data_IF_587147101742
#
_entry.id   IF_587147101742
#
_cell.length_a   1.000
_cell.length_b   1.000
_cell.length_c   1.000
_cell.angle_alpha   90.00
_cell.angle_beta   90.00
_cell.angle_gamma   90.00
#
_symmetry.space_group_name_H-M   'P 1'
#
loop_
_entity.id
_entity.type
_entity.pdbx_description
1 polymer ?
#
# COMPACT_ATOMS: atom_id res chain seq x y z
N UNK A 1 -7.56 3.71 6.91
CA UNK A 1 -5.67 3.72 7.08
C UNK A 1 -4.97 4.37 8.30
N UNK A 2 -5.72 5.34 8.89
CA UNK A 2 -4.89 5.82 10.51
C UNK A 2 -5.43 5.03 11.08
N UNK A 3 -6.35 4.68 11.71
CA UNK A 3 -6.88 3.77 12.39
C UNK A 3 -6.05 2.56 12.52
N UNK A 4 -5.91 1.85 11.64
CA UNK A 4 -5.28 0.66 11.14
C UNK A 4 -3.57 0.98 11.84
N UNK A 5 -3.02 2.14 10.95
CA UNK A 5 -1.55 2.25 11.36
C UNK A 5 -1.92 2.36 12.89
N UNK A 6 -2.75 2.65 13.51
CA UNK A 6 -2.44 3.08 15.09
C UNK A 6 -2.46 2.07 15.52
N UNK A 7 -3.45 1.07 15.31
CA UNK A 7 -3.67 -0.32 16.06
C UNK A 7 -2.06 -1.47 16.22
N UNK A 8 -1.91 -1.30 14.88
CA UNK A 8 -0.52 -1.53 14.62
C UNK A 8 0.85 -1.37 15.74
N UNK A 9 0.44 0.11 15.12
CA UNK A 9 1.60 0.98 15.87
C UNK A 9 1.49 0.47 17.65
N UNK A 10 -0.01 0.48 18.18
CA UNK A 10 -0.12 0.17 19.55
C UNK A 10 0.02 -1.55 19.99
N UNK A 11 0.25 -2.46 18.82
CA UNK A 11 0.57 -4.00 19.54
C UNK A 11 1.98 -3.61 19.35
N UNK A 12 2.62 -3.39 18.76
CA UNK A 12 4.25 -2.87 18.20
C UNK A 12 4.81 -2.16 19.36
N UNK A 13 4.32 -1.24 20.37
CA UNK A 13 4.48 -0.51 21.45
C UNK A 13 4.56 -1.80 22.72
N UNK A 14 3.22 -2.42 22.83
CA UNK A 14 3.39 -3.63 23.98
C UNK A 14 4.01 -4.50 23.51
N UNK A 15 4.78 -5.31 22.32
CA UNK A 15 5.99 -5.25 22.19
C UNK A 15 7.62 -5.22 22.90
N UNK A 16 6.78 -4.12 23.14
CA UNK A 16 8.23 -2.73 23.54
C UNK A 16 9.25 -2.34 22.27
N UNK A 17 8.43 -2.06 21.27
CA UNK A 17 9.10 -1.39 20.11
C UNK A 17 8.76 0.03 20.32
N UNK A 18 10.05 1.25 20.02
CA UNK A 18 9.47 2.40 20.28
C UNK A 18 9.37 2.77 19.01
N UNK A 19 8.21 3.58 18.72
CA UNK A 19 7.85 4.20 17.80
C UNK A 19 8.30 5.64 17.64
N UNK A 20 8.76 6.46 16.65
CA UNK A 20 9.04 7.81 16.93
C UNK A 20 8.10 8.52 15.47
N UNK A 21 7.30 8.92 15.94
CA UNK A 21 6.43 9.53 14.66
C UNK A 21 7.33 11.04 14.62
N UNK A 22 6.98 11.29 13.11
CA UNK A 22 7.23 12.72 12.63
C UNK A 22 9.12 13.17 13.14
N UNK A 23 9.96 12.21 12.49
CA UNK A 23 11.41 11.95 12.85
C UNK A 23 11.93 11.93 11.86
N UNK A 24 12.95 12.74 11.29
CA UNK A 24 14.07 12.21 9.78
C UNK A 24 14.75 12.06 10.51
N UNK A 25 15.93 11.02 9.92
CA UNK A 25 17.51 10.89 10.31
C UNK A 25 18.09 12.17 9.03
N UNK A 26 19.49 12.37 9.69
CA UNK A 26 20.05 13.48 9.16
C UNK A 26 21.97 12.49 8.71
N UNK A 27 21.97 11.81 9.73
CA UNK A 27 23.23 10.94 9.44
C UNK A 27 23.43 9.80 10.17
N UNK A 28 23.92 8.70 9.60
CA UNK A 28 24.31 6.96 10.41
C UNK A 28 26.03 6.84 10.63
N UNK A 29 25.85 6.80 11.62
CA UNK A 29 27.51 6.74 12.07
C UNK A 29 27.57 4.93 12.43
N UNK A 30 28.42 4.81 12.41
CA UNK A 30 28.61 3.17 12.40
C UNK A 30 29.97 3.01 13.25
N UNK A 31 30.17 1.97 14.64
CA UNK A 31 31.46 1.53 14.69
C UNK A 31 31.92 0.49 14.91
N UNK A 32 32.77 -0.43 15.38
CA UNK A 32 32.46 -1.63 16.06
C UNK A 32 31.65 -2.25 17.07
N UNK A 33 30.76 -1.43 17.62
CA UNK A 33 30.20 -1.65 18.92
C UNK A 33 28.73 -1.29 18.52
N UNK A 34 28.17 -0.59 17.32
CA UNK A 34 26.94 -0.79 16.92
C UNK A 34 26.49 0.66 16.02
N UNK A 35 25.15 1.10 16.06
CA UNK A 35 25.01 2.06 15.01
C UNK A 35 23.98 3.31 15.83
N UNK A 36 24.93 4.99 15.63
CA UNK A 36 24.00 5.64 16.01
C UNK A 36 23.32 6.13 14.85
N UNK A 37 22.41 6.96 15.01
CA UNK A 37 21.23 7.60 14.48
C UNK A 37 20.91 8.87 14.58
N UNK A 38 21.61 9.47 13.96
CA UNK A 38 21.19 11.18 14.70
C UNK A 38 20.41 11.76 13.74
N UNK A 39 18.79 12.14 14.45
CA UNK A 39 17.87 12.66 14.03
C UNK A 39 17.91 14.40 13.64
N UNK A 40 16.98 14.94 12.45
CA UNK A 40 17.18 15.98 12.31
C UNK A 40 17.00 17.15 13.62
N UNK A 41 16.24 16.48 14.41
CA UNK A 41 15.37 17.20 15.49
C UNK A 41 16.72 17.38 17.23
N UNK A 42 17.95 16.76 16.54
CA UNK A 42 19.13 16.80 17.14
C UNK A 42 19.35 15.64 18.06
N UNK A 43 18.32 14.54 18.49
CA UNK A 43 18.38 13.09 19.11
C UNK A 43 18.84 12.48 18.04
N UNK A 44 19.70 11.89 19.35
CA UNK A 44 20.56 10.40 18.83
C UNK A 44 19.91 9.10 19.31
N UNK A 45 19.67 7.84 18.70
CA UNK A 45 19.42 6.67 18.92
C UNK A 45 20.55 6.03 18.59
N UNK A 46 21.08 5.16 19.43
CA UNK A 46 22.26 3.79 19.58
C UNK A 46 21.27 2.43 19.61
N UNK A 47 21.52 1.69 18.75
CA UNK A 47 21.70 0.11 18.33
C UNK A 47 22.49 -0.63 17.80
N UNK A 48 22.50 -2.05 17.69
CA UNK A 48 23.58 -2.48 17.55
C UNK A 48 23.59 -2.82 15.68
N UNK A 49 22.49 -2.54 15.42
CA UNK A 49 22.08 -2.47 13.81
C UNK A 49 21.37 -1.81 13.27
N UNK A 50 21.28 -0.73 11.78
CA UNK A 50 20.55 -0.11 11.52
C UNK A 50 20.07 -0.47 10.04
N UNK A 51 18.60 -0.63 9.39
CA UNK A 51 17.76 -1.16 8.79
C UNK A 51 17.55 0.26 8.16
N UNK A 52 17.36 0.31 6.93
CA UNK A 52 17.04 0.88 5.77
C UNK A 52 15.94 0.45 5.52
N UNK A 53 14.75 0.77 5.32
CA UNK A 53 13.81 0.48 4.58
C UNK A 53 12.49 1.37 4.01
N UNK A 54 13.03 2.57 3.88
CA UNK A 54 12.01 3.74 3.37
C UNK A 54 11.37 3.23 1.85
N UNK A 55 11.34 2.38 1.71
CA UNK A 55 10.20 2.16 0.36
C UNK A 55 11.28 1.94 -1.18
N UNK A 56 10.82 2.25 -2.22
CA UNK A 56 11.37 1.79 -3.67
C UNK A 56 11.54 2.92 -4.10
N UNK A 57 12.43 3.23 -5.37
CA UNK A 57 12.70 4.05 -6.54
C UNK A 57 12.55 3.10 -7.85
N UNK A 58 11.81 4.06 -9.00
CA UNK A 58 11.75 3.58 -10.24
C UNK A 58 13.13 3.25 -11.09
N UNK A 59 13.84 2.27 -11.35
CA UNK A 59 14.69 1.94 -11.93
C UNK A 59 15.07 2.89 -13.28
N UNK A 60 15.02 3.64 -13.56
CA UNK A 60 14.99 4.18 -14.86
C UNK A 60 16.34 5.19 -15.02
N UNK A 61 17.18 5.32 -14.29
CA UNK A 61 18.53 5.89 -14.22
C UNK A 61 19.33 5.50 -15.69
N UNK A 62 19.37 4.18 -16.20
CA UNK A 62 20.07 3.52 -16.87
C UNK A 62 19.30 3.68 -18.52
N UNK A 63 18.09 3.99 -18.58
CA UNK A 63 17.10 3.55 -19.60
C UNK A 63 17.73 4.66 -20.36
N UNK A 64 18.17 5.78 -19.96
CA UNK A 64 17.97 6.67 -21.46
C UNK A 64 17.67 7.71 -22.04
N UNK A 65 16.53 7.73 -21.04
CA UNK A 65 14.69 8.19 -21.02
C UNK A 65 15.01 9.43 -21.88
N UNK A 66 15.57 10.32 -21.94
CA UNK A 66 15.58 11.97 -22.85
C UNK A 66 16.07 11.41 -24.31
N UNK A 67 16.86 10.27 -24.74
CA UNK A 67 16.99 9.67 -25.84
C UNK A 67 15.62 9.33 -26.77
N UNK A 68 14.65 8.95 -25.96
CA UNK A 68 13.38 8.65 -25.79
C UNK A 68 12.25 9.64 -25.83
N UNK A 69 13.01 11.21 -25.83
CA UNK A 69 11.73 12.21 -25.22
C UNK A 69 11.43 12.23 -23.88
N UNK A 70 11.56 10.96 -22.96
CA UNK A 70 11.29 10.98 -21.80
C UNK A 70 12.10 11.52 -20.42
N UNK A 71 11.66 11.68 -19.66
CA UNK A 71 11.75 11.76 -18.09
C UNK A 71 10.95 10.62 -17.04
N UNK A 72 11.75 10.74 -15.80
CA UNK A 72 11.09 10.36 -14.61
C UNK A 72 11.04 11.84 -13.64
N UNK A 73 9.97 10.94 -12.92
CA UNK A 73 10.00 12.06 -11.65
C UNK A 73 11.01 12.14 -10.14
N UNK A 74 11.34 12.73 -9.44
CA UNK A 74 12.43 12.78 -8.66
C UNK A 74 12.55 11.05 -8.03
N UNK A 75 11.51 10.48 -7.76
CA UNK A 75 11.14 8.88 -7.51
C UNK A 75 11.95 7.81 -8.81
N UNK A 76 12.08 8.33 -9.84
CA UNK A 76 12.97 7.63 -11.14
C UNK A 76 11.46 6.93 -11.78
N UNK A 77 10.16 7.37 -11.12
CA UNK A 77 9.13 7.18 -11.70
C UNK A 77 8.35 7.91 -13.26
N UNK A 78 7.75 6.51 -14.06
CA UNK A 78 7.34 7.62 -15.38
C UNK A 78 6.17 7.60 -15.26
N UNK A 79 5.49 8.88 -15.84
CA UNK A 79 4.11 9.37 -15.90
C UNK A 79 3.00 8.25 -17.11
N UNK A 80 1.99 8.26 -16.96
CA UNK A 80 1.20 7.43 -18.37
C UNK A 80 -0.30 7.61 -17.65
N UNK A 81 -1.05 8.14 -18.71
CA UNK A 81 -2.72 7.92 -19.16
C UNK A 81 -2.98 7.07 -18.48
N UNK A 82 -4.23 6.98 -18.76
CA UNK A 82 -5.32 6.41 -18.29
C UNK A 82 -5.40 4.33 -19.53
N UNK A 83 -4.13 5.04 -20.08
CA UNK A 83 -4.29 3.51 -21.32
C UNK A 83 -2.38 3.25 -21.08
N UNK A 84 -2.45 3.74 -20.10
CA UNK A 84 -0.88 3.65 -19.70
C UNK A 84 0.23 3.65 -20.70
N UNK A 85 -0.24 4.86 -21.54
CA UNK A 85 0.61 5.42 -22.20
C UNK A 85 1.40 6.50 -21.83
N UNK A 86 2.92 6.63 -21.89
CA UNK A 86 3.56 7.57 -21.62
C UNK A 86 3.45 8.84 -22.51
N UNK A 87 4.08 10.39 -22.62
CA UNK A 87 4.14 11.11 -22.84
C UNK A 87 4.07 10.96 -24.13
N UNK A 88 4.53 9.77 -24.97
CA UNK A 88 5.29 9.27 -26.55
C UNK A 88 4.05 8.13 -26.48
N UNK A 89 3.31 8.63 -27.25
CA UNK A 89 2.18 7.85 -27.67
C UNK A 89 2.56 6.06 -27.94
N UNK A 90 3.48 5.71 -28.29
CA UNK A 90 4.13 4.19 -28.75
C UNK A 90 4.56 3.79 -27.70
N UNK A 91 4.98 4.57 -26.90
CA UNK A 91 5.67 4.13 -25.27
C UNK A 91 4.78 4.22 -24.50
N UNK A 92 4.72 2.52 -24.25
CA UNK A 92 3.92 2.25 -22.36
C UNK A 92 4.77 1.98 -21.33
N UNK A 93 4.57 2.30 -20.16
CA UNK A 93 4.73 1.86 -18.85
C UNK A 93 3.48 1.43 -17.58
N UNK A 94 4.00 0.10 -17.25
CA UNK A 94 3.37 -0.47 -16.39
C UNK A 94 4.80 -1.44 -15.28
N UNK A 95 3.94 -1.32 -14.00
CA UNK A 95 4.30 -1.65 -12.58
C UNK A 95 4.82 -1.03 -11.98
N UNK A 96 5.97 -1.49 -10.98
CA UNK A 96 6.76 -0.76 -10.17
C UNK A 96 7.14 0.77 -10.97
N UNK A 97 7.66 0.53 -12.41
CA UNK A 97 8.42 1.88 -12.60
C UNK A 97 6.89 3.36 -12.68
N UNK A 98 5.98 2.88 -12.99
CA UNK A 98 4.94 4.32 -12.81
C UNK A 98 4.53 4.16 -11.62
N UNK A 99 5.33 3.48 -10.59
CA UNK A 99 4.48 3.91 -8.79
C UNK A 99 3.43 3.00 -8.41
N UNK A 100 2.64 4.08 -7.74
CA UNK A 100 1.05 3.23 -6.93
C UNK A 100 0.74 2.20 -8.25
N UNK A 101 0.29 1.50 -7.80
CA UNK A 101 0.53 0.69 -6.58
C UNK A 101 1.62 -0.38 -6.05
N UNK A 102 2.40 -0.93 -6.80
CA UNK A 102 3.89 -1.39 -6.84
C UNK A 102 3.15 -3.07 -6.03
N UNK A 103 2.45 -3.63 -6.83
CA UNK A 103 1.80 -4.91 -6.65
C UNK A 103 2.58 -5.67 -7.53
N UNK A 104 2.65 -7.02 -7.73
CA UNK A 104 2.83 -7.66 -8.65
C UNK A 104 1.54 -8.02 -9.69
N UNK A 105 0.52 -8.41 -8.98
CA UNK A 105 -0.83 -8.37 -9.53
C UNK A 105 -1.35 -7.22 -10.69
N UNK A 106 -1.36 -6.19 -9.82
CA UNK A 106 -1.06 -4.53 -10.37
C UNK A 106 -0.78 -4.75 -11.48
N UNK A 107 0.72 -5.00 -11.59
CA UNK A 107 1.38 -5.07 -12.94
C UNK A 107 1.20 -6.09 -13.97
N UNK A 108 0.54 -7.25 -13.70
CA UNK A 108 0.14 -8.19 -14.59
C UNK A 108 -0.80 -7.02 -15.01
N UNK A 109 -2.04 -6.58 -14.55
CA UNK A 109 -3.20 -6.22 -15.23
C UNK A 109 -2.93 -4.80 -15.68
N UNK A 110 -2.10 -4.28 -15.78
CA UNK A 110 -1.44 -2.52 -15.98
C UNK A 110 -1.14 -3.34 -17.44
N UNK A 111 -0.23 -4.59 -17.08
CA UNK A 111 0.64 -5.00 -18.72
C UNK A 111 -0.02 -5.35 -19.65
N UNK A 112 -1.28 -6.42 -19.59
CA UNK A 112 -2.51 -6.60 -20.06
C UNK A 112 -3.36 -5.23 -20.93
N UNK A 113 -3.60 -4.37 -20.04
CA UNK A 113 -4.28 -3.16 -20.72
C UNK A 113 -3.46 -2.48 -22.02
N UNK A 114 -1.80 -2.17 -21.03
CA UNK A 114 -0.96 -1.37 -22.09
C UNK A 114 -0.88 -2.60 -23.48
N UNK A 115 -0.71 -3.59 -23.48
CA UNK A 115 -0.49 -4.53 -24.43
C UNK A 115 -2.02 -4.26 -25.46
N UNK A 116 -3.75 -4.29 -24.51
CA UNK A 116 -4.27 -4.24 -24.94
C UNK A 116 -4.40 -2.70 -26.33
N UNK A 117 -4.05 -1.53 -24.97
CA UNK A 117 -4.05 -0.34 -25.98
C UNK A 117 -3.02 -0.22 -27.28
N UNK A 118 -1.56 -0.88 -27.05
CA UNK A 118 -0.42 -1.28 -27.90
C UNK A 118 -1.43 -1.73 -29.66
N UNK A 119 -2.52 -2.86 -29.15
CA UNK A 119 -3.11 -3.54 -30.28
C UNK A 119 -3.70 -3.20 -30.84
N UNK A 120 -4.62 -1.69 -29.95
CA UNK A 120 -6.11 -1.09 -30.53
C UNK A 120 -6.75 -2.34 -30.76
N UNK A 121 -7.00 -2.96 -28.93
CA UNK A 121 -7.90 -3.62 -28.38
C UNK A 121 -8.31 -3.02 -27.24
N UNK A 122 -9.27 -3.71 -26.44
CA UNK A 122 -9.71 -2.95 -25.31
C UNK A 122 -8.66 -2.98 -24.51
N UNK A 123 -8.61 -1.34 -23.52
CA UNK A 123 -7.89 -1.26 -22.94
C UNK A 123 -9.03 -0.36 -21.32
N UNK A 124 -8.23 -1.21 -20.20
CA UNK A 124 -9.26 0.36 -19.26
C UNK A 124 -8.24 0.77 -18.13
N UNK A 125 -8.14 0.98 -17.52
CA UNK A 125 -7.26 1.66 -16.04
C UNK A 125 -8.04 0.70 -15.06
N UNK A 126 -6.81 0.21 -14.31
CA UNK A 126 -6.81 -0.86 -12.88
C UNK A 126 -6.80 0.32 -11.93
N UNK A 127 -7.99 0.27 -11.44
CA UNK A 127 -8.05 1.13 -10.10
C UNK A 127 -8.34 0.33 -8.76
N UNK A 128 -9.34 -0.50 -9.31
CA UNK A 128 -9.61 -1.64 -7.86
C UNK A 128 -8.64 -2.51 -7.96
N UNK A 129 -7.49 -2.37 -6.97
CA UNK A 129 -6.69 -3.29 -7.01
C UNK A 129 -6.72 -4.16 -5.47
N UNK A 130 -6.68 -5.11 -4.90
CA UNK A 130 -6.61 -5.93 -4.18
C UNK A 130 -5.36 -5.49 -3.31
N UNK A 131 -5.37 -5.13 -2.29
CA UNK A 131 -3.69 -4.61 -1.69
C UNK A 131 -3.78 -5.49 -0.95
N UNK A 132 -2.59 -6.61 0.01
CA UNK A 132 -1.98 -7.29 0.73
C UNK A 132 -0.63 -6.69 1.66
N UNK A 133 -0.77 -6.64 2.49
CA UNK A 133 0.34 -5.97 3.03
C UNK A 133 1.06 -7.13 3.97
N UNK A 134 2.27 -7.98 3.76
CA UNK A 134 2.55 -8.82 4.74
C UNK A 134 3.16 -8.41 6.00
N UNK A 135 2.49 -7.72 6.88
CA UNK A 135 2.60 -7.40 8.67
C UNK A 135 2.44 -8.34 9.26
N UNK A 136 3.06 -7.98 10.32
CA UNK A 136 2.63 -9.02 11.41
C UNK A 136 1.37 -8.12 12.57
N UNK A 137 0.16 -8.05 12.75
CA UNK A 137 -0.69 -8.99 11.20
C UNK A 137 -0.60 -8.68 10.37
N UNK A 138 -1.34 -9.09 9.10
CA UNK A 138 -1.53 -8.72 7.98
C UNK A 138 -2.48 -7.32 7.69
N UNK A 139 -2.13 -6.77 6.66
CA UNK A 139 -3.37 -5.42 6.25
C UNK A 139 -3.55 -6.01 5.04
N UNK A 140 -4.93 -5.51 4.61
CA UNK A 140 -5.72 -5.79 3.82
C UNK A 140 -6.73 -4.81 3.59
N UNK A 141 -6.95 -4.21 1.55
CA UNK A 141 -7.66 -3.59 1.40
C UNK A 141 -7.73 -3.91 -0.15
N UNK A 142 -9.37 -3.39 -0.63
CA UNK A 142 -9.83 -3.12 -1.60
C UNK A 142 -10.83 -2.51 -1.33
N UNK A 143 -11.09 -1.68 -2.70
CA UNK A 143 -11.95 -0.39 -3.35
C UNK A 143 -11.85 1.11 -2.03
N UNK A 144 -12.62 1.55 -2.11
CA UNK A 144 -12.68 3.08 -1.22
C UNK A 144 -12.62 2.92 -0.02
N UNK A 145 -11.53 4.49 0.99
CA UNK A 145 -11.56 4.59 2.16
C UNK A 145 -13.02 5.50 2.99
N UNK A 146 -13.03 5.30 3.86
CA UNK A 146 -13.73 6.15 4.62
C UNK A 146 -13.52 7.62 4.33
N UNK A 147 -12.48 8.11 4.03
CA UNK A 147 -11.74 9.42 4.08
C UNK A 147 -12.30 9.86 2.69
N UNK A 148 -12.03 8.99 1.06
CA UNK A 148 -12.33 9.25 0.25
C UNK A 148 -13.91 9.20 0.44
N UNK A 149 -14.26 8.70 0.61
CA UNK A 149 -16.00 8.79 0.58
C UNK A 149 -16.74 10.23 0.93
N UNK A 150 -16.08 10.57 2.22
CA UNK A 150 -16.43 11.44 2.90
C UNK A 150 -15.77 13.17 2.19
N UNK A 151 -14.53 12.62 1.54
CA UNK A 151 -14.04 13.64 0.74
C UNK A 151 -14.85 14.07 -0.41
N UNK A 152 -15.55 12.60 -1.01
CA UNK A 152 -16.47 13.09 -2.45
C UNK A 152 -17.65 13.22 -1.50
N UNK A 153 -18.16 13.15 -0.22
CA UNK A 153 -19.47 13.81 0.18
C UNK A 153 -20.69 12.46 -0.34
N UNK A 154 -19.88 11.15 -0.52
CA UNK A 154 -20.22 9.94 -1.08
C UNK A 154 -21.48 8.96 0.30
N UNK A 155 -22.60 9.36 0.43
CA UNK A 155 -23.50 8.61 1.67
C UNK A 155 -22.42 7.46 2.30
N UNK A 156 -22.39 6.57 3.30
CA UNK A 156 -21.91 5.20 3.49
C UNK A 156 -21.96 4.69 4.65
N UNK A 157 -22.49 3.55 5.11
CA UNK A 157 -22.19 2.91 6.51
C UNK A 157 -20.94 1.96 6.47
N UNK A 158 -21.13 1.84 8.04
CA UNK A 158 -19.91 1.05 8.47
C UNK A 158 -19.95 -0.18 8.81
N UNK A 159 -19.88 -1.30 8.50
CA UNK A 159 -20.34 -2.41 9.30
C UNK A 159 -18.47 -2.93 10.02
N UNK A 160 -18.34 -3.68 11.06
CA UNK A 160 -17.20 -3.61 11.38
C UNK A 160 -17.34 -5.03 12.36
N UNK A 161 -16.30 -6.37 12.11
CA UNK A 161 -16.24 -7.26 12.61
C UNK A 161 -14.87 -7.51 13.64
N UNK A 162 -15.11 -7.92 14.70
CA UNK A 162 -13.39 -7.90 15.18
C UNK A 162 -13.04 -8.88 15.24
N UNK A 163 -11.84 -9.99 15.78
CA UNK A 163 -11.43 -11.09 15.82
C UNK A 163 -11.69 -11.33 16.82
N UNK A 164 -11.41 -10.83 18.03
CA UNK A 164 -11.53 -11.78 19.23
C UNK A 164 -12.87 -11.85 19.31
N UNK A 165 -13.79 -12.28 18.93
CA UNK A 165 -15.19 -12.22 18.52
C UNK A 165 -16.06 -13.45 18.01
N UNK A 166 -14.85 -13.88 17.02
CA UNK A 166 -14.90 -15.29 16.19
C UNK A 166 -14.70 -16.05 16.96
N UNK A 167 -14.50 -17.60 16.76
CA UNK A 167 -14.33 -18.72 17.40
C UNK A 167 -13.08 -18.81 17.07
N UNK A 168 -12.54 -19.29 15.59
CA UNK A 168 -11.51 -19.06 15.40
C UNK A 168 -10.27 -18.40 15.75
N UNK A 169 -10.26 -17.37 16.19
CA UNK A 169 -9.58 -16.69 16.93
C UNK A 169 -9.32 -16.64 18.58
N UNK A 170 -10.44 -17.46 18.93
CA UNK A 170 -10.60 -17.41 20.23
C UNK A 170 -9.74 -19.13 20.53
N UNK A 171 -9.70 -19.96 19.45
CA UNK A 171 -9.29 -20.97 19.65
C UNK A 171 -7.68 -20.86 18.97
N UNK A 172 -7.25 -20.15 18.44
CA UNK A 172 -5.65 -19.92 17.85
C UNK A 172 -5.36 -18.82 18.48
N UNK A 173 -5.90 -17.85 19.24
CA UNK A 173 -5.19 -17.06 20.25
C UNK A 173 -4.88 -15.72 19.75
N UNK A 174 -5.26 -15.35 18.46
CA UNK A 174 -4.51 -14.35 17.36
C UNK A 174 -6.02 -13.37 17.34
N UNK A 175 -6.39 -12.65 18.45
CA UNK A 175 -7.66 -12.15 18.43
C UNK A 175 -7.40 -10.61 18.10
N UNK A 176 -6.08 -10.47 17.54
CA UNK A 176 -5.76 -8.96 17.07
C UNK A 176 -6.77 -8.91 15.82
N UNK A 177 -7.78 -7.89 15.58
CA UNK A 177 -7.67 -7.70 14.10
C UNK A 177 -9.33 -7.23 13.91
N UNK A 178 -9.11 -7.23 12.64
CA UNK A 178 -11.11 -6.62 12.22
C UNK A 178 -11.32 -6.84 10.90
N UNK A 179 -12.30 -6.78 10.34
CA UNK A 179 -13.20 -6.48 9.35
C UNK A 179 -13.71 -5.96 9.29
N UNK A 180 -13.85 -4.54 7.77
CA UNK A 180 -14.59 -3.48 7.97
C UNK A 180 -14.96 -3.45 6.63
N UNK A 181 -16.36 -3.34 6.63
CA UNK A 181 -16.64 -2.89 4.91
C UNK A 181 -17.55 -1.98 5.25
N UNK A 182 -17.42 -0.91 3.88
CA UNK A 182 -17.99 -0.05 3.51
C UNK A 182 -18.93 0.03 2.72
N UNK A 183 -20.30 0.39 3.05
CA UNK A 183 -21.55 0.46 1.74
C UNK A 183 -22.22 1.30 1.60
N UNK A 184 -22.93 1.05 0.97
CA UNK A 184 -24.26 2.14 0.07
C UNK A 184 -25.56 1.80 0.91
N UNK A 185 -25.78 3.02 2.16
CA UNK A 185 -27.13 2.47 3.07
C UNK A 185 -27.98 2.19 2.67
N UNK A 186 -28.42 2.51 1.12
CA UNK A 186 -29.59 2.30 0.28
C UNK A 186 -30.06 1.40 -0.23
N UNK A 187 -28.58 1.00 -1.48
CA UNK A 187 -28.32 -0.21 -2.21
C UNK A 187 -28.33 -1.64 -1.51
N UNK A 188 -27.27 -1.05 -0.56
CA UNK A 188 -26.16 -2.17 -0.15
C UNK A 188 -24.39 -2.69 -0.71
N UNK A 189 -24.83 -1.56 -1.71
CA UNK A 189 -23.38 -1.62 -2.64
C UNK A 189 -22.08 -1.79 -2.05
N UNK A 190 -21.43 -2.52 -2.23
CA UNK A 190 -19.77 -2.04 -1.51
C UNK A 190 -18.84 -1.38 -1.83
N UNK A 191 -18.49 -0.40 -1.37
CA UNK A 191 -17.63 0.82 -1.45
C UNK A 191 -16.58 0.39 -1.49
N UNK A 192 -16.39 -0.38 -0.26
CA UNK A 192 -14.90 -0.92 0.48
C UNK A 192 -14.57 -1.45 1.44
N UNK A 193 -14.06 -2.59 1.06
CA UNK A 193 -13.46 -4.03 2.36
C UNK A 193 -12.13 -3.29 3.00
N UNK A 194 -12.00 -3.43 3.75
CA UNK A 194 -10.42 -3.31 4.63
C UNK A 194 -10.72 -4.53 5.48
N UNK A 195 -9.44 -5.52 5.71
CA UNK A 195 -9.24 -5.99 6.64
C UNK A 195 -8.08 -5.98 7.94
N UNK A 196 -7.92 -6.67 8.62
CA UNK A 196 -6.71 -6.61 9.67
C UNK A 196 -6.36 -7.29 10.64
N UNK A 197 -5.58 -8.40 10.37
CA UNK A 197 -5.28 -9.32 11.56
C UNK A 197 -4.47 -10.69 10.92
N UNK A 198 -4.86 -11.95 11.17
CA UNK A 198 -3.94 -13.49 10.93
C UNK A 198 -5.21 -13.14 9.71
N UNK A 199 -4.29 -14.02 8.19
CA UNK A 199 -4.78 -13.98 6.87
C UNK A 199 -5.79 -12.95 6.54
N UNK A 200 -5.23 -12.36 6.96
CA UNK A 200 -5.74 -10.80 6.72
C UNK A 200 -6.08 -10.68 4.69
N UNK A 201 -4.93 -11.10 4.13
CA UNK A 201 -4.71 -11.21 2.58
C UNK A 201 -5.66 -12.55 2.06
N UNK A 202 -5.55 -13.10 2.63
CA UNK A 202 -6.89 -13.87 2.43
C UNK A 202 -8.08 -14.06 2.37
N UNK A 203 -8.49 -13.61 3.11
CA UNK A 203 -10.05 -12.85 3.76
C UNK A 203 -10.53 -11.79 2.65
N UNK A 204 -9.58 -11.03 1.75
CA UNK A 204 -9.57 -10.32 1.34
C UNK A 204 -9.54 -11.00 -0.11
N UNK A 205 -9.20 -11.93 -0.76
CA UNK A 205 -9.20 -12.50 -1.99
C UNK A 205 -10.59 -12.86 -2.09
N UNK A 206 -10.97 -13.91 -1.10
CA UNK A 206 -12.94 -14.45 -1.27
C UNK A 206 -13.51 -13.30 -1.31
N UNK A 207 -13.63 -11.48 -0.39
CA UNK A 207 -14.05 -10.71 -0.65
C UNK A 207 -14.17 -10.23 -1.70
N UNK A 208 -13.23 -10.32 -2.54
CA UNK A 208 -12.76 -9.43 -3.85
C UNK A 208 -13.58 -9.85 -5.00
N UNK A 209 -14.25 -10.96 -4.84
CA UNK A 209 -15.08 -11.64 -6.10
C UNK A 209 -16.58 -11.29 -6.04
N UNK A 210 -17.08 -10.46 -4.49
CA UNK A 210 -18.11 -10.30 -4.58
C UNK A 210 -18.30 -8.78 -4.45
N UNK A 211 -17.04 -7.87 -4.83
CA UNK A 211 -16.84 -6.34 -4.90
C UNK A 211 -17.04 -5.63 -6.21
#
# INVERSE_FOLDING_TARGET
SLRRQRQMCIRDSNNGVQIRHNEEYSRVEGDETGVTLHLKSGKKMRADAFMWANGRTGNTDTLKLENAGLESNSRGQLQVDTNYRTRVEHIHAAGDVIGWPSLASAAYDQGRSASGDALSKNSRFVDDIPTGIYTIPEISSLGKTERELTDARTPYEVGQAFFKDTARAQITGDTVGMLKILFNPRTLEIYGIHCFGDQASEILHILSLIH
#
